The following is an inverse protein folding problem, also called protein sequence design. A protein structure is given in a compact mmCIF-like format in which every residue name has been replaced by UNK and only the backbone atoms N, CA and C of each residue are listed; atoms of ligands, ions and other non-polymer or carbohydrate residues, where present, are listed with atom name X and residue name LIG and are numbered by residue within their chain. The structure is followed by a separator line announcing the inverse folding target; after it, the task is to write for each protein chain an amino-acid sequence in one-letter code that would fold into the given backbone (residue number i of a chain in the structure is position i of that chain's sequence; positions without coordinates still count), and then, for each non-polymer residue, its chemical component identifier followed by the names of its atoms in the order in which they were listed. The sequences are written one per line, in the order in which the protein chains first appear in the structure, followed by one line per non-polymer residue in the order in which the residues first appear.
data_IF_665020794992
#
_entry.id   IF_665020794992
#
_cell.length_a   1.000
_cell.length_b   1.000
_cell.length_c   1.000
_cell.angle_alpha   90.00
_cell.angle_beta   90.00
_cell.angle_gamma   90.00
#
_symmetry.space_group_name_H-M   'P 1'
#
loop_
_entity.id
_entity.type
_entity.pdbx_description
1 polymer ?
#
# COMPACT_ATOMS: atom_id res chain seq x y z
N UNK A 1 12.28 67.10 -38.14
CA UNK A 1 11.43 67.69 -37.13
C UNK A 1 9.85 66.28 -37.80
N UNK A 2 10.27 65.49 -37.07
CA UNK A 2 9.19 64.37 -36.95
C UNK A 2 8.48 64.13 -36.17
N UNK A 3 7.06 63.81 -36.48
CA UNK A 3 6.02 63.97 -35.43
C UNK A 3 5.36 62.71 -35.28
N UNK A 4 5.70 62.05 -34.24
CA UNK A 4 4.92 60.39 -33.83
C UNK A 4 3.92 60.98 -33.19
N UNK A 5 2.57 60.32 -33.73
CA UNK A 5 1.40 59.90 -32.89
C UNK A 5 1.37 58.96 -32.64
N UNK A 6 1.46 58.42 -31.29
CA UNK A 6 0.92 56.89 -30.83
C UNK A 6 -0.64 56.44 -31.13
N UNK A 7 -0.91 55.22 -31.66
CA UNK A 7 -2.18 54.75 -31.63
C UNK A 7 -2.77 54.44 -30.21
N UNK A 8 -3.42 54.94 -29.93
CA UNK A 8 -4.65 54.45 -28.18
C UNK A 8 -5.76 53.42 -28.96
N UNK A 9 -5.38 51.97 -28.71
CA UNK A 9 -6.02 50.85 -28.50
C UNK A 9 -7.09 50.43 -27.88
N UNK A 10 -8.09 50.68 -27.57
CA UNK A 10 -9.21 50.16 -26.37
C UNK A 10 -8.88 48.56 -26.27
N UNK A 11 -8.64 48.62 -25.14
CA UNK A 11 -8.96 47.10 -24.20
C UNK A 11 -10.70 46.71 -24.21
N UNK A 12 -11.31 45.93 -25.11
CA UNK A 12 -12.59 45.30 -24.66
C UNK A 12 -12.30 44.33 -23.92
N UNK A 13 -12.95 44.11 -22.87
CA UNK A 13 -12.94 42.89 -22.26
C UNK A 13 -13.93 41.85 -22.88
N UNK A 14 -13.00 40.33 -22.55
CA UNK A 14 -13.77 39.18 -22.56
C UNK A 14 -13.47 38.57 -21.63
N UNK A 15 -14.56 38.21 -20.51
CA UNK A 15 -14.74 37.22 -19.41
C UNK A 15 -14.68 35.85 -19.76
N UNK A 16 -13.90 35.48 -20.11
CA UNK A 16 -13.86 33.99 -20.30
C UNK A 16 -14.55 32.82 -19.44
N UNK A 17 -15.45 32.84 -18.84
CA UNK A 17 -15.85 31.73 -17.97
C UNK A 17 -15.34 30.46 -18.36
N UNK A 18 -14.08 30.05 -17.61
CA UNK A 18 -13.74 28.79 -17.88
C UNK A 18 -14.54 27.83 -16.69
N UNK A 19 -15.32 26.64 -17.60
CA UNK A 19 -15.73 25.81 -16.72
C UNK A 19 -14.69 24.58 -16.36
N UNK A 20 -14.49 24.68 -15.18
CA UNK A 20 -13.87 23.33 -14.30
C UNK A 20 -14.85 22.10 -13.83
N UNK A 21 -14.40 21.55 -15.07
CA UNK A 21 -14.73 19.65 -14.71
C UNK A 21 -14.76 19.10 -13.36
N UNK A 22 -15.92 19.38 -12.51
CA UNK A 22 -15.54 18.64 -11.12
C UNK A 22 -15.69 17.21 -10.99
N UNK A 23 -14.54 16.71 -11.41
CA UNK A 23 -14.41 15.13 -11.13
C UNK A 23 -14.35 15.10 -9.66
N UNK A 24 -15.56 13.88 -9.39
CA UNK A 24 -15.94 13.94 -8.27
C UNK A 24 -15.16 12.91 -7.35
N UNK A 25 -13.66 13.44 -7.08
CA UNK A 25 -13.21 12.29 -6.08
C UNK A 25 -14.01 11.89 -5.21
N UNK A 26 -14.64 10.79 -4.56
CA UNK A 26 -14.55 10.17 -3.77
C UNK A 26 -13.78 10.55 -2.78
N UNK A 27 -13.89 11.11 -1.79
CA UNK A 27 -12.79 11.81 -0.95
C UNK A 27 -12.95 10.46 0.32
N UNK A 28 -12.36 9.72 0.19
CA UNK A 28 -12.01 8.73 1.31
C UNK A 28 -11.92 9.92 2.71
N UNK A 29 -12.80 9.54 3.59
CA UNK A 29 -12.69 10.38 4.68
C UNK A 29 -11.38 9.93 5.38
N UNK A 30 -10.28 10.98 5.37
CA UNK A 30 -9.12 10.49 6.46
C UNK A 30 -9.05 10.12 7.79
N UNK A 31 -8.93 8.61 8.04
CA UNK A 31 -8.75 7.79 9.15
C UNK A 31 -8.11 8.55 10.20
N UNK A 32 -8.99 9.26 11.29
CA UNK A 32 -8.07 9.29 12.24
C UNK A 32 -6.84 8.86 12.38
N UNK A 33 -5.20 9.71 12.50
CA UNK A 33 -4.33 8.94 13.29
C UNK A 33 -4.50 8.49 14.39
N UNK A 34 -4.18 6.57 13.33
CA UNK A 34 -4.30 5.60 14.14
C UNK A 34 -5.70 4.22 14.55
N UNK A 35 -6.47 5.33 13.93
CA UNK A 35 -7.98 4.79 13.08
C UNK A 35 -7.43 3.94 12.16
N UNK A 36 -7.44 2.29 12.29
CA UNK A 36 -7.11 1.81 11.36
C UNK A 36 -8.19 1.05 10.28
N UNK A 37 -8.13 1.18 9.27
CA UNK A 37 -8.89 0.74 7.75
C UNK A 37 -8.28 -0.49 7.45
N UNK A 38 -9.33 -1.45 6.84
CA UNK A 38 -8.73 -2.80 6.52
C UNK A 38 -9.32 -2.93 4.85
N UNK A 39 -8.42 -3.22 4.67
CA UNK A 39 -8.71 -3.79 2.80
C UNK A 39 -8.20 -5.03 2.27
N UNK A 40 -8.66 -5.20 1.55
CA UNK A 40 -8.29 -6.64 1.13
C UNK A 40 -7.52 -6.18 -0.15
N UNK A 41 -6.20 -7.04 -0.39
CA UNK A 41 -4.87 -6.86 -1.60
C UNK A 41 -5.22 -8.68 -1.82
N UNK A 42 -4.19 -8.78 -2.89
CA UNK A 42 -3.84 -10.17 -3.70
C UNK A 42 -2.30 -9.81 -4.25
N UNK A 43 -1.45 -9.59 -3.77
CA UNK A 43 -0.42 -8.61 -4.43
C UNK A 43 0.93 -9.98 -3.93
N UNK A 44 2.30 -9.45 -4.20
CA UNK A 44 2.89 -10.36 -4.51
C UNK A 44 4.42 -8.97 -3.63
N UNK A 45 5.04 -9.09 -2.78
CA UNK A 45 6.21 -8.08 -2.45
C UNK A 45 7.55 -9.12 -2.15
N UNK A 46 8.57 -8.01 -2.29
CA UNK A 46 9.85 -8.30 -1.46
C UNK A 46 10.25 -7.94 -0.12
N UNK A 47 10.68 -8.97 0.63
CA UNK A 47 11.03 -8.68 1.81
C UNK A 47 12.24 -7.15 1.04
N UNK A 48 12.22 -6.09 2.14
CA UNK A 48 13.30 -5.13 1.94
C UNK A 48 14.90 -5.60 3.11
N UNK A 49 15.54 -4.72 2.80
CA UNK A 49 17.38 -5.45 3.28
C UNK A 49 17.14 -5.35 4.81
N UNK A 50 15.98 -3.82 5.01
CA UNK A 50 16.00 -3.30 6.63
C UNK A 50 15.15 -4.28 7.58
N UNK A 51 14.58 -5.10 6.74
CA UNK A 51 13.13 -5.79 7.47
C UNK A 51 13.69 -6.12 9.20
N UNK A 52 14.48 -6.08 9.69
CA UNK A 52 15.04 -6.82 10.57
C UNK A 52 15.22 -5.64 11.84
N UNK A 53 14.97 -4.16 11.35
CA UNK A 53 14.93 -3.56 11.70
C UNK A 53 13.13 -3.46 12.74
N UNK A 54 12.38 -4.45 11.59
CA UNK A 54 11.18 -4.53 12.00
C UNK A 54 10.58 -5.76 12.76
N UNK A 55 9.41 -5.90 13.27
CA UNK A 55 9.04 -6.91 13.80
C UNK A 55 7.79 -7.63 13.10
N UNK A 56 7.58 -8.80 12.97
CA UNK A 56 6.36 -9.81 12.89
C UNK A 56 5.08 -9.16 14.07
N UNK A 57 4.11 -9.09 13.99
CA UNK A 57 2.71 -9.36 14.81
C UNK A 57 1.73 -10.28 14.40
N UNK A 58 1.22 -10.71 15.23
CA UNK A 58 -0.51 -11.68 14.99
C UNK A 58 -1.41 -11.05 14.57
N UNK A 59 -1.40 -9.47 14.58
CA UNK A 59 -2.53 -8.35 14.64
C UNK A 59 -1.65 -6.77 14.62
N UNK A 60 -2.49 -6.32 14.28
CA UNK A 60 -1.98 -4.93 14.10
C UNK A 60 -1.40 -3.91 15.23
N UNK A 61 -0.52 -3.71 15.57
CA UNK A 61 -0.53 -2.87 17.48
C UNK A 61 -1.69 -1.96 17.84
N UNK A 62 -1.84 -1.12 17.04
CA UNK A 62 -3.22 -0.09 17.36
C UNK A 62 -4.44 -0.67 17.03
N UNK A 63 -4.92 -2.06 16.55
CA UNK A 63 -5.93 -2.67 16.63
C UNK A 63 -6.89 -2.70 18.11
N UNK A 64 -8.13 -3.22 18.10
CA UNK A 64 -9.13 -3.66 18.95
C UNK A 64 -8.42 -4.98 19.52
N UNK A 65 -7.55 -5.81 19.34
CA UNK A 65 -7.34 -7.04 19.85
C UNK A 65 -5.98 -6.86 21.17
N UNK A 66 -6.54 -7.61 22.28
CA UNK A 66 -5.63 -7.81 23.62
C UNK A 66 -4.83 -8.18 23.26
N UNK A 67 -4.85 -9.56 22.84
CA UNK A 67 -3.39 -10.52 22.92
C UNK A 67 -2.01 -10.26 21.70
N UNK A 68 -1.73 -8.79 21.54
CA UNK A 68 -0.82 -8.84 20.35
C UNK A 68 0.14 -9.02 20.87
N UNK A 69 1.46 -10.27 19.81
CA UNK A 69 2.62 -10.66 20.88
C UNK A 69 3.28 -10.26 19.22
N UNK A 70 4.39 -9.92 18.99
CA UNK A 70 5.65 -9.71 18.15
C UNK A 70 5.98 -11.72 18.18
N UNK A 71 6.47 -11.82 16.59
CA UNK A 71 7.82 -12.72 16.34
C UNK A 71 8.83 -12.68 15.53
N UNK A 72 9.65 -13.26 15.71
CA UNK A 72 10.56 -12.85 14.84
C UNK A 72 10.82 -13.31 13.75
N UNK A 73 11.35 -12.88 12.29
CA UNK A 73 11.56 -13.28 11.36
C UNK A 73 11.94 -14.46 11.08
N UNK A 74 12.82 -15.23 11.96
CA UNK A 74 13.01 -16.42 11.89
C UNK A 74 12.56 -17.61 12.30
N UNK A 75 11.81 -16.88 13.59
CA UNK A 75 10.71 -18.03 14.21
C UNK A 75 9.68 -18.08 13.40
N UNK A 76 9.44 -17.22 12.34
CA UNK A 76 8.10 -17.18 11.27
C UNK A 76 8.72 -17.79 9.88
N UNK A 77 10.05 -18.14 9.58
CA UNK A 77 10.51 -18.39 9.02
C UNK A 77 10.40 -17.73 7.84
N UNK A 78 10.47 -16.36 7.68
CA UNK A 78 10.44 -15.18 6.74
C UNK A 78 11.74 -14.91 7.02
N UNK A 79 12.60 -14.73 7.38
CA UNK A 79 13.93 -13.97 7.09
C UNK A 79 14.48 -14.52 6.17
N UNK A 80 15.86 -14.13 5.55
CA UNK A 80 16.50 -14.38 4.45
C UNK A 80 16.66 -15.97 3.63
N UNK A 81 16.99 -16.87 4.85
CA UNK A 81 16.99 -18.21 4.49
C UNK A 81 15.58 -18.75 4.48
N UNK A 82 14.46 -18.12 5.14
CA UNK A 82 13.36 -18.98 4.90
C UNK A 82 12.26 -19.08 4.01
N UNK A 83 12.63 -17.51 3.33
CA UNK A 83 11.69 -16.95 1.84
C UNK A 83 12.43 -17.47 0.49
N UNK A 84 11.64 -18.15 -0.08
CA UNK A 84 12.35 -18.16 -1.53
C UNK A 84 12.48 -17.23 -1.86
N UNK A 85 13.09 -16.25 -2.45
CA UNK A 85 13.39 -15.35 -3.59
C UNK A 85 13.00 -14.11 -2.46
N UNK A 86 12.93 -13.69 -1.17
CA UNK A 86 12.59 -12.90 -0.35
C UNK A 86 11.13 -12.43 -0.69
N UNK A 87 10.23 -13.44 -1.59
CA UNK A 87 8.95 -13.17 -1.71
C UNK A 87 7.83 -13.22 -1.06
N UNK A 88 6.79 -12.36 -0.48
CA UNK A 88 5.54 -12.89 0.91
C UNK A 88 4.23 -12.49 -0.38
N UNK A 89 3.13 -13.29 -0.19
CA UNK A 89 2.12 -12.80 -0.33
C UNK A 89 1.52 -11.77 0.73
N UNK A 90 0.80 -11.09 0.12
CA UNK A 90 -0.21 -9.94 0.60
C UNK A 90 -1.98 -10.31 0.79
N UNK A 91 -2.78 -10.49 1.30
CA UNK A 91 -3.64 -10.81 1.56
C UNK A 91 -4.28 -9.62 1.98
N UNK A 92 -3.89 -8.88 3.18
CA UNK A 92 -4.59 -7.23 3.31
C UNK A 92 -3.66 -6.42 3.90
N UNK A 93 -4.02 -5.20 3.83
CA UNK A 93 -3.35 -4.15 3.89
C UNK A 93 -4.37 -3.18 5.51
N UNK A 94 -3.76 -2.47 5.99
CA UNK A 94 -4.38 -1.84 6.77
C UNK A 94 -3.77 -0.34 7.08
N UNK A 95 -4.31 0.80 6.65
CA UNK A 95 -4.36 2.47 6.66
C UNK A 95 -4.29 3.05 7.68
N UNK A 96 -3.51 3.69 8.62
CA UNK A 96 -3.99 4.24 9.94
C UNK A 96 -3.51 5.95 9.96
N UNK A 97 -3.74 6.82 8.68
CA UNK A 97 -3.02 7.86 8.41
C UNK A 97 -1.87 7.98 8.38
N UNK A 98 -0.62 7.02 8.35
CA UNK A 98 0.80 7.44 8.34
C UNK A 98 1.35 7.60 7.35
N UNK A 99 2.71 7.48 7.08
CA UNK A 99 3.65 7.21 5.68
C UNK A 99 3.37 6.13 5.19
N UNK A 100 3.13 5.19 6.45
CA UNK A 100 3.16 3.40 6.11
C UNK A 100 1.56 2.78 6.68
N UNK A 101 1.85 1.75 5.48
CA UNK A 101 0.25 0.98 6.01
C UNK A 101 1.34 -0.37 6.75
N UNK A 102 -0.09 -1.28 7.48
CA UNK A 102 0.48 -2.10 8.06
C UNK A 102 0.20 -3.16 6.71
N UNK A 103 0.75 -4.62 6.49
CA UNK A 103 0.54 -5.46 5.55
C UNK A 103 0.37 -6.88 5.99
N UNK A 104 -0.48 -7.63 6.08
CA UNK A 104 -0.61 -8.79 5.95
C UNK A 104 -0.45 -9.99 5.10
N UNK A 105 1.18 -10.83 5.61
CA UNK A 105 2.36 -11.45 4.72
C UNK A 105 1.97 -12.93 5.14
N UNK A 106 2.29 -13.53 4.40
CA UNK A 106 2.65 -14.76 4.38
C UNK A 106 3.18 -15.28 3.35
N UNK A 107 4.08 -16.65 3.40
CA UNK A 107 5.00 -17.42 2.51
C UNK A 107 3.95 -17.73 1.12
N UNK A 108 4.46 -17.12 -0.04
CA UNK A 108 4.73 -17.79 -1.61
C UNK A 108 4.32 -19.29 -1.77
N UNK A 109 5.44 -20.15 -1.11
CA UNK A 109 5.47 -21.66 -1.54
C UNK A 109 4.52 -22.26 -0.80
N UNK A 110 3.56 -21.39 0.39
CA UNK A 110 2.44 -22.49 0.67
C UNK A 110 1.40 -21.98 0.11
N UNK A 111 0.80 -21.22 -1.16
CA UNK A 111 -0.10 -20.94 -1.82
C UNK A 111 0.72 -21.70 -3.04
N UNK A 112 1.59 -21.31 -3.82
CA UNK A 112 2.22 -22.16 -4.73
C UNK A 112 2.08 -23.76 -4.87
N UNK A 113 1.67 -24.31 -4.70
CA UNK A 113 1.59 -25.89 -5.20
C UNK A 113 2.00 -26.72 -4.86
N UNK A 114 2.69 -26.54 -3.54
CA UNK A 114 3.08 -28.21 -2.57
C UNK A 114 1.95 -28.83 -2.37
N UNK A 115 1.81 -30.17 -3.38
CA UNK A 115 1.23 -31.59 -3.59
C UNK A 115 0.30 -32.25 -2.16
N UNK A 116 -0.94 -31.90 -2.53
CA UNK A 116 -1.74 -32.67 -1.28
C UNK A 116 -1.37 -33.55 -0.65
N UNK A 117 -1.15 -32.85 0.62
CA UNK A 117 -0.68 -33.25 1.93
C UNK A 117 -2.38 -34.20 2.36
N UNK A 118 -3.27 -34.91 2.25
CA UNK A 118 -4.32 -35.63 2.47
C UNK A 118 -5.83 -34.60 2.73
N UNK A 119 -6.68 -35.07 1.87
CA UNK A 119 -7.94 -34.19 1.37
C UNK A 119 -8.75 -33.93 2.81
N UNK A 120 -7.95 -34.37 4.27
CA UNK A 120 -8.52 -34.00 5.20
C UNK A 120 -7.27 -32.92 6.07
N UNK A 121 -5.94 -32.73 5.83
CA UNK A 121 -5.06 -31.40 5.89
C UNK A 121 -4.84 -30.04 5.73
N UNK A 122 -6.66 -29.52 6.17
CA UNK A 122 -6.53 -27.98 5.28
C UNK A 122 -5.22 -27.37 6.18
N UNK A 123 -4.08 -27.25 5.72
CA UNK A 123 -2.95 -26.48 6.46
C UNK A 123 -3.48 -24.94 6.61
N UNK A 124 -3.65 -24.52 7.96
CA UNK A 124 -3.79 -23.11 8.13
C UNK A 124 -2.55 -21.99 8.05
N UNK A 125 -2.75 -21.63 6.81
CA UNK A 125 -1.38 -20.93 6.01
C UNK A 125 -1.13 -19.61 7.48
N UNK A 126 0.25 -20.00 8.23
CA UNK A 126 0.25 -18.92 9.08
C UNK A 126 0.68 -17.43 8.52
N UNK A 127 -0.05 -16.13 9.00
CA UNK A 127 0.10 -15.27 8.82
C UNK A 127 0.48 -14.09 9.60
N UNK A 128 1.16 -13.27 9.60
CA UNK A 128 1.49 -12.04 10.26
C UNK A 128 1.57 -10.41 9.69
N UNK A 129 1.29 -9.65 10.63
CA UNK A 129 1.14 -8.37 10.28
C UNK A 129 2.88 -7.71 10.11
N UNK A 130 3.19 -6.88 9.16
CA UNK A 130 4.23 -6.13 9.41
C UNK A 130 4.17 -4.75 8.70
N UNK A 131 5.06 -3.78 9.29
CA UNK A 131 4.88 -2.11 8.71
C UNK A 131 5.47 -2.50 7.50
N UNK A 132 4.91 -1.15 6.29
CA UNK A 132 5.35 -1.52 4.98
C UNK A 132 6.95 -1.07 4.38
N UNK A 133 7.30 -0.20 5.65
CA UNK A 133 9.05 -0.11 5.20
C UNK A 133 9.87 -1.53 5.46
N UNK A 134 9.32 -2.44 6.17
CA UNK A 134 9.77 -4.07 5.84
C UNK A 134 9.74 -4.45 4.28
N UNK A 135 9.09 -4.01 3.49
CA UNK A 135 8.40 -4.51 2.12
C UNK A 135 8.99 -3.83 1.07
N UNK A 136 9.15 -4.48 -0.10
CA UNK A 136 9.48 -3.63 -1.21
C UNK A 136 8.31 -4.12 -2.38
N UNK A 137 7.10 -3.37 -2.11
CA UNK A 137 5.51 -3.05 -2.76
C UNK A 137 5.72 -3.09 -3.96
N UNK A 138 5.14 -3.85 -5.15
CA UNK A 138 5.67 -3.83 -6.73
C UNK A 138 5.04 -2.39 -6.94
N UNK A 139 5.48 -1.00 -7.81
CA UNK A 139 5.45 0.07 -7.79
C UNK A 139 4.05 -0.26 -8.97
N UNK A 140 2.74 0.27 -8.40
CA UNK A 140 1.60 0.47 -9.18
C UNK A 140 1.69 1.37 -10.34
N UNK A 141 2.30 0.59 -11.38
CA UNK A 141 1.78 1.19 -12.18
C UNK A 141 0.76 1.99 -13.11
N UNK A 142 0.14 3.18 -12.48
CA UNK A 142 -0.86 3.75 -12.93
C UNK A 142 -1.30 3.52 -14.25
N UNK A 143 -1.48 3.15 -15.53
CA UNK A 143 -1.74 3.29 -16.82
C UNK A 143 -2.24 4.66 -17.18
N UNK A 144 -2.42 5.41 -17.17
CA UNK A 144 -2.71 6.90 -17.43
C UNK A 144 -3.49 6.38 -18.67
N UNK A 145 -4.88 5.82 -18.64
CA UNK A 145 -5.69 6.01 -20.19
C UNK A 145 -6.03 7.48 -19.88
N UNK A 146 -5.47 8.03 -20.89
CA UNK A 146 -5.87 9.06 -21.33
C UNK A 146 -6.68 8.89 -22.35
N UNK A 147 -8.16 9.41 -21.94
CA UNK A 147 -8.99 8.63 -23.37
C UNK A 147 -9.61 10.40 -23.80
#
# INVERSE_FOLDING_TARGET
MFKNHVMKRLIVGGLALTGSMLLAFSAQAASEPGSLSYHKASEYAAIGDNYQQFKLYNHVPNSQYKNIKTISWKKAKLSNHGVTNKTVHIDLYATQGTQYNWYRISKVNVLRGKKVLSKNAKQKVQKYWVYGQALVLPKVTTQTVFN
#
